data_IF_407559165693
#
_entry.id   IF_407559165693
#
_cell.length_a   1.000
_cell.length_b   1.000
_cell.length_c   1.000
_cell.angle_alpha   90.00
_cell.angle_beta   90.00
_cell.angle_gamma   90.00
#
_symmetry.space_group_name_H-M   'P 1'
#
loop_
_entity.id
_entity.type
_entity.pdbx_description
1 polymer ?
#
# COMPACT_ATOMS: atom_id res chain seq x y z
N UNK A 1 19.90 27.96 -60.20
CA UNK A 1 19.82 26.34 -59.13
C UNK A 1 19.96 26.55 -58.14
N UNK A 2 19.00 26.41 -57.11
CA UNK A 2 19.17 26.55 -55.67
C UNK A 2 18.13 25.14 -55.19
N UNK A 3 19.28 24.29 -54.28
CA UNK A 3 18.44 23.21 -54.05
C UNK A 3 18.41 23.85 -52.55
N UNK A 4 16.40 23.48 -51.98
CA UNK A 4 16.47 23.76 -50.52
C UNK A 4 15.98 22.21 -50.03
N UNK A 5 17.29 21.85 -49.24
CA UNK A 5 16.99 20.54 -48.27
C UNK A 5 16.56 20.83 -47.13
N UNK A 6 15.12 20.10 -47.12
CA UNK A 6 14.20 20.26 -45.64
C UNK A 6 14.74 19.04 -45.43
N UNK A 7 15.32 19.45 -44.05
CA UNK A 7 15.35 19.09 -42.82
C UNK A 7 14.18 18.21 -42.30
N UNK A 8 13.89 16.96 -41.71
CA UNK A 8 13.37 16.13 -40.97
C UNK A 8 13.71 16.01 -39.65
N UNK A 9 12.93 16.35 -38.57
CA UNK A 9 13.62 16.73 -37.60
C UNK A 9 12.38 15.31 -37.00
N UNK A 10 13.28 14.13 -37.02
CA UNK A 10 12.48 13.36 -36.19
C UNK A 10 12.34 13.24 -34.84
N UNK A 11 10.90 13.34 -34.68
CA UNK A 11 10.31 13.10 -33.22
C UNK A 11 10.45 11.97 -32.44
N UNK A 12 11.84 11.97 -31.27
CA UNK A 12 11.95 10.73 -30.94
C UNK A 12 11.46 11.08 -29.63
N UNK A 13 9.83 10.23 -29.61
CA UNK A 13 9.38 10.66 -28.18
C UNK A 13 9.87 9.55 -27.43
N UNK A 14 10.43 9.99 -25.63
CA UNK A 14 11.09 8.79 -24.75
C UNK A 14 9.85 7.69 -24.25
N UNK A 15 9.51 6.57 -24.88
CA UNK A 15 9.12 5.91 -24.78
C UNK A 15 9.17 5.57 -22.74
N UNK A 16 7.98 6.64 -22.14
CA UNK A 16 8.29 6.26 -20.87
C UNK A 16 7.32 4.75 -20.71
N UNK A 17 8.50 3.54 -20.72
CA UNK A 17 7.75 2.80 -20.04
C UNK A 17 7.34 2.78 -18.75
N UNK A 18 5.96 2.54 -18.60
CA UNK A 18 4.97 2.93 -17.38
C UNK A 18 5.55 1.48 -16.31
N UNK A 19 6.79 1.64 -15.46
CA UNK A 19 6.74 0.83 -14.25
C UNK A 19 5.70 0.41 -13.95
N UNK A 20 5.84 -0.70 -13.96
CA UNK A 20 4.33 -1.15 -12.88
C UNK A 20 4.55 -0.85 -11.13
N UNK A 21 3.79 0.41 -11.39
CA UNK A 21 4.04 0.83 -9.90
C UNK A 21 3.00 0.04 -9.10
N UNK A 22 3.74 -0.48 -7.78
CA UNK A 22 2.67 -0.84 -6.77
C UNK A 22 1.66 0.13 -6.60
N UNK A 23 0.95 -0.57 -6.53
CA UNK A 23 -0.51 0.02 -5.99
C UNK A 23 -0.84 0.69 -5.11
N UNK A 24 0.08 0.46 -3.67
CA UNK A 24 0.17 -0.02 -2.53
C UNK A 24 1.13 1.34 -1.85
N UNK A 25 0.29 2.44 -2.07
CA UNK A 25 1.16 3.57 -0.89
C UNK A 25 0.45 3.75 -0.15
N UNK A 26 1.25 3.39 1.23
CA UNK A 26 0.48 3.48 3.08
C UNK A 26 1.25 2.48 3.78
N UNK A 27 2.05 2.08 3.25
CA UNK A 27 2.75 0.83 4.44
C UNK A 27 3.44 1.64 5.81
N UNK A 28 2.58 1.32 6.73
CA UNK A 28 3.31 2.33 7.93
C UNK A 28 3.56 1.13 9.12
N UNK A 29 4.65 1.45 9.88
CA UNK A 29 5.24 0.65 11.10
C UNK A 29 4.44 0.40 12.08
N UNK A 30 4.88 0.09 13.32
CA UNK A 30 3.88 -0.20 14.55
C UNK A 30 3.98 1.21 15.28
N UNK A 31 4.72 2.05 14.87
CA UNK A 31 4.52 3.18 15.62
C UNK A 31 3.53 3.96 14.63
N UNK A 32 3.50 3.75 13.62
CA UNK A 32 2.59 4.08 12.45
C UNK A 32 3.09 5.83 11.84
N UNK A 33 4.30 5.23 11.49
CA UNK A 33 5.53 6.22 10.92
C UNK A 33 5.50 5.66 9.42
N UNK A 34 5.32 6.68 8.41
CA UNK A 34 5.22 5.89 7.13
C UNK A 34 6.32 5.53 6.79
N UNK A 35 6.50 3.88 6.22
CA UNK A 35 7.49 3.39 5.64
C UNK A 35 7.77 3.37 4.40
N UNK A 36 9.45 4.22 4.45
CA UNK A 36 9.21 3.99 2.15
C UNK A 36 9.74 2.42 1.76
N UNK A 37 9.14 2.03 0.76
CA UNK A 37 9.35 1.47 -0.16
C UNK A 37 10.65 1.76 -1.24
N UNK A 38 11.36 1.26 -1.80
CA UNK A 38 12.44 1.27 -2.41
C UNK A 38 12.51 -0.07 -3.50
N UNK A 39 12.26 0.54 -4.82
CA UNK A 39 13.44 -0.61 -5.86
C UNK A 39 14.86 -0.75 -5.70
N UNK A 40 14.56 -1.72 -5.76
CA UNK A 40 16.04 -2.54 -5.58
C UNK A 40 16.26 -3.75 -6.38
N UNK A 41 16.28 -3.43 -7.78
CA UNK A 41 16.29 -4.48 -8.70
C UNK A 41 17.56 -5.75 -8.79
N UNK A 42 18.85 -5.22 -8.14
CA UNK A 42 19.92 -5.87 -8.01
C UNK A 42 19.50 -7.10 -6.85
N UNK A 43 18.85 -6.96 -6.01
CA UNK A 43 18.83 -7.84 -5.37
C UNK A 43 17.64 -9.48 -5.46
N UNK A 44 18.43 -10.30 -4.63
CA UNK A 44 17.57 -11.90 -5.53
C UNK A 44 16.02 -12.03 -4.77
N UNK A 45 15.83 -11.24 -3.83
CA UNK A 45 14.71 -11.13 -3.10
C UNK A 45 13.61 -10.84 -3.76
N UNK A 46 12.46 -10.77 -3.69
CA UNK A 46 10.97 -10.21 -4.28
C UNK A 46 10.98 -9.33 -3.15
N UNK A 47 10.86 -9.01 -1.80
CA UNK A 47 10.98 -8.12 -0.91
C UNK A 47 12.06 -8.49 0.39
N UNK A 48 12.62 -7.46 0.40
CA UNK A 48 13.33 -7.25 1.62
C UNK A 48 12.59 -6.19 2.99
N UNK A 49 12.88 -6.62 4.27
CA UNK A 49 12.59 -5.29 5.22
C UNK A 49 14.59 -4.98 5.70
N UNK A 50 14.88 -3.74 5.06
CA UNK A 50 16.26 -3.55 5.73
C UNK A 50 15.89 -2.41 7.14
N UNK A 51 16.80 -2.24 7.67
CA UNK A 51 17.03 -0.86 8.61
C UNK A 51 18.13 -0.10 7.89
N UNK A 52 17.63 0.85 7.92
CA UNK A 52 18.10 2.55 7.71
C UNK A 52 17.80 3.35 8.50
N UNK A 53 19.35 3.46 9.40
CA UNK A 53 18.99 4.41 10.93
C UNK A 53 18.01 4.13 11.76
N UNK A 54 17.50 2.73 12.05
CA UNK A 54 17.01 2.45 12.89
C UNK A 54 15.23 2.90 12.44
N UNK A 55 15.64 3.00 10.98
CA UNK A 55 13.55 2.88 10.43
C UNK A 55 13.67 1.96 9.50
N UNK A 56 12.75 1.31 9.65
CA UNK A 56 12.38 0.22 8.37
C UNK A 56 12.07 0.76 7.10
N UNK A 57 12.57 -0.18 6.44
CA UNK A 57 12.65 0.72 5.00
C UNK A 57 12.05 -0.71 3.95
N UNK A 58 11.15 -0.59 3.27
CA UNK A 58 10.96 -2.19 2.01
C UNK A 58 11.85 -1.78 1.06
N UNK A 59 12.64 -2.68 0.86
CA UNK A 59 13.62 -2.82 -0.58
C UNK A 59 12.49 -4.04 -1.32
N UNK A 60 11.93 -4.05 -2.65
CA UNK A 60 11.54 -4.23 -3.48
C UNK A 60 12.18 -4.91 -5.20
N UNK A 61 12.25 -6.38 -5.92
CA UNK A 61 12.79 -6.13 -6.69
C UNK A 61 11.32 -6.66 -7.24
N UNK A 62 11.13 -5.70 -8.53
CA UNK A 62 9.30 -6.42 -9.34
C UNK A 62 10.13 -7.47 -10.50
N UNK A 63 11.20 -7.71 -10.51
CA UNK A 63 11.46 -8.94 -11.85
C UNK A 63 12.13 -10.39 -10.91
N UNK A 64 12.28 -10.00 -9.57
CA UNK A 64 12.43 -11.23 -8.79
C UNK A 64 10.86 -12.50 -9.19
N UNK A 65 10.11 -12.08 -9.19
CA UNK A 65 8.84 -13.05 -9.49
C UNK A 65 8.32 -12.82 -10.78
N UNK A 66 8.73 -13.01 -11.88
CA UNK A 66 8.58 -13.09 -12.88
C UNK A 66 7.14 -13.85 -13.26
N UNK A 67 6.67 -15.14 -12.77
CA UNK A 67 5.69 -16.02 -12.97
C UNK A 67 4.50 -15.51 -12.60
N UNK A 68 5.16 -14.76 -11.55
CA UNK A 68 3.60 -14.41 -10.63
C UNK A 68 1.96 -13.37 -10.88
N UNK A 69 1.26 -13.55 -10.74
CA UNK A 69 0.47 -12.14 -11.09
C UNK A 69 0.66 -11.29 -10.19
N UNK A 70 -0.01 -10.07 -10.20
CA UNK A 70 0.84 -8.11 -9.85
C UNK A 70 -0.53 -8.74 -8.56
N UNK A 71 -1.51 -9.44 -8.80
CA UNK A 71 -2.14 -9.95 -7.50
C UNK A 71 -1.61 -10.23 -6.09
N UNK A 72 -0.53 -11.34 -6.82
CA UNK A 72 0.13 -12.49 -5.85
C UNK A 72 1.28 -11.16 -5.28
N UNK A 73 2.01 -10.56 -6.08
CA UNK A 73 3.40 -9.69 -6.21
C UNK A 73 3.08 -8.64 -4.91
N UNK A 74 1.00 -7.98 -5.00
CA UNK A 74 1.01 -7.39 -4.25
C UNK A 74 0.82 -7.69 -2.62
N UNK A 75 0.06 -9.65 -2.57
CA UNK A 75 0.32 -9.78 -1.49
C UNK A 75 1.28 -10.32 -0.60
N UNK A 76 2.22 -10.41 -1.42
CA UNK A 76 3.73 -10.57 -0.64
C UNK A 76 4.18 -9.34 -0.44
N UNK A 77 4.27 -8.77 -1.30
CA UNK A 77 4.60 -6.79 -0.83
C UNK A 77 3.55 -6.62 0.22
N UNK A 78 2.32 -7.07 0.91
CA UNK A 78 1.46 -6.34 1.67
C UNK A 78 1.66 -7.07 2.76
N UNK A 79 2.16 -8.79 2.83
CA UNK A 79 2.86 -9.49 4.04
C UNK A 79 3.81 -8.70 4.61
N UNK A 80 5.39 -8.49 3.47
CA UNK A 80 5.87 -8.10 4.24
C UNK A 80 6.02 -6.33 4.97
N UNK A 81 5.06 -5.58 4.65
CA UNK A 81 4.34 -4.19 5.18
C UNK A 81 3.70 -5.01 6.76
N UNK A 82 2.73 -5.95 6.35
CA UNK A 82 2.31 -6.07 8.09
C UNK A 82 3.51 -6.58 9.15
N UNK A 83 4.59 -7.19 8.31
CA UNK A 83 5.56 -8.13 9.34
C UNK A 83 6.03 -6.16 9.86
N UNK A 84 6.61 -5.21 9.36
CA UNK A 84 6.87 -4.13 9.97
C UNK A 84 5.77 -3.57 10.70
N UNK A 85 4.38 -3.38 10.46
CA UNK A 85 3.80 -2.98 10.94
C UNK A 85 3.24 -3.64 12.65
N UNK A 86 3.16 -5.14 12.43
CA UNK A 86 3.42 -5.87 13.22
C UNK A 86 4.70 -6.03 14.29
N UNK A 87 5.51 -4.74 14.33
CA UNK A 87 7.03 -5.34 14.76
C UNK A 87 7.84 -6.41 14.84
N UNK A 88 7.40 -7.13 13.45
CA UNK A 88 7.85 -8.75 13.47
C UNK A 88 9.75 -8.10 13.49
N UNK A 89 10.51 -8.74 13.74
CA UNK A 89 11.81 -9.19 13.03
C UNK A 89 11.58 -8.94 11.83
N UNK A 90 13.07 -8.66 11.16
CA UNK A 90 13.42 -8.49 9.82
C UNK A 90 13.28 -9.45 9.43
N UNK A 91 14.10 -10.81 9.94
CA UNK A 91 14.36 -12.46 9.68
C UNK A 91 14.13 -13.49 10.51
N UNK A 92 13.45 -14.67 10.65
CA UNK A 92 14.11 -15.44 11.32
C UNK A 92 12.35 -15.43 11.86
N UNK A 93 11.36 -15.22 11.41
CA UNK A 93 9.80 -15.05 11.86
C UNK A 93 9.21 -16.72 11.75
N UNK A 94 9.03 -17.37 12.88
CA UNK A 94 8.30 -17.93 12.83
C UNK A 94 6.77 -18.66 11.86
N UNK A 95 6.38 -19.52 11.51
CA UNK A 95 5.17 -20.14 10.59
C UNK A 95 4.21 -19.29 11.03
N UNK A 96 3.58 -19.39 12.76
CA UNK A 96 2.91 -18.77 12.86
C UNK A 96 2.55 -17.33 12.80
N UNK A 97 3.64 -16.94 12.56
CA UNK A 97 3.93 -14.92 12.53
C UNK A 97 3.65 -15.03 11.25
N UNK A 98 4.12 -15.69 10.58
CA UNK A 98 4.47 -15.73 8.82
C UNK A 98 1.96 -15.93 8.83
N UNK A 99 1.94 -16.52 9.10
CA UNK A 99 0.43 -16.85 9.25
C UNK A 99 -0.31 -15.81 9.46
N UNK A 100 0.16 -14.95 10.17
CA UNK A 100 -0.46 -13.54 11.36
C UNK A 100 -0.32 -12.49 9.67
N UNK A 101 1.00 -12.17 9.09
CA UNK A 101 1.38 -11.09 8.49
C UNK A 101 0.48 -11.92 7.17
N UNK A 102 0.38 -12.75 6.74
CA UNK A 102 -0.82 -13.67 5.39
C UNK A 102 -1.61 -12.76 5.70
N UNK A 103 -2.26 -13.40 6.36
CA UNK A 103 -3.82 -12.42 7.15
C UNK A 103 -3.81 -11.42 6.98
N UNK A 104 -3.48 -10.47 7.30
CA UNK A 104 -2.82 -9.16 7.40
C UNK A 104 -2.44 -8.49 5.85
N UNK A 105 -2.14 -9.29 5.14
CA UNK A 105 -2.11 -8.94 3.89
C UNK A 105 -3.12 -8.92 2.91
N UNK A 106 -4.10 -10.59 3.20
CA UNK A 106 -5.10 -10.91 3.01
C UNK A 106 -5.96 -9.44 2.65
N UNK A 107 -6.51 -8.98 3.99
CA UNK A 107 -7.08 -7.75 4.35
C UNK A 107 -6.43 -6.38 3.89
N UNK A 108 -5.31 -6.20 4.11
CA UNK A 108 -4.54 -4.90 2.97
C UNK A 108 -5.09 -4.65 1.66
N UNK A 109 -5.33 -6.11 0.95
CA UNK A 109 -5.54 -6.03 -0.27
C UNK A 109 -7.10 -5.99 -0.63
N UNK A 110 -7.77 -6.06 0.15
CA UNK A 110 -9.62 -6.36 0.48
C UNK A 110 -9.79 -4.31 0.68
N UNK A 111 -9.29 -4.23 1.96
CA UNK A 111 -9.11 -2.93 2.10
C UNK A 111 -8.88 -1.84 0.98
N UNK A 112 -8.25 -2.45 -0.15
CA UNK A 112 -7.41 -1.38 -0.95
C UNK A 112 -7.90 -1.78 -2.29
N UNK A 113 -8.73 -2.38 -2.19
CA UNK A 113 -9.95 -2.93 -3.19
C UNK A 113 -9.49 -3.37 -4.54
N UNK A 114 -8.13 -3.80 -4.22
CA UNK A 114 -7.30 -4.88 -4.69
C UNK A 114 -7.99 -6.51 -5.00
N UNK A 115 -8.63 -6.77 -3.50
CA UNK A 115 -9.56 -8.01 -4.30
C UNK A 115 -10.65 -7.93 -3.30
N UNK A 116 -12.00 -8.14 -4.41
CA UNK A 116 -12.69 -7.65 -4.27
C UNK A 116 -13.92 -8.71 -3.00
N UNK A 117 -13.67 -9.94 -3.78
CA UNK A 117 -14.82 -11.29 -3.29
C UNK A 117 -13.52 -12.55 -2.72
N UNK A 118 -14.01 -13.46 -2.41
CA UNK A 118 -14.14 -14.58 -2.35
C UNK A 118 -12.78 -15.33 -2.85
N UNK A 119 -13.12 -15.20 -4.10
CA UNK A 119 -12.85 -15.97 -5.65
C UNK A 119 -11.29 -15.41 -5.76
N UNK A 120 -11.58 -13.91 -5.49
CA UNK A 120 -10.23 -13.23 -6.24
C UNK A 120 -9.20 -13.35 -4.39
N UNK A 121 -9.54 -13.76 -3.47
CA UNK A 121 -8.52 -14.28 -2.39
C UNK A 121 -8.01 -15.67 -3.10
N UNK A 122 -8.64 -16.87 -2.76
CA UNK A 122 -8.44 -18.24 -3.51
C UNK A 122 -7.76 -17.98 -5.27
N UNK A 123 -8.09 -17.22 -5.73
CA UNK A 123 -6.52 -16.71 -7.04
C UNK A 123 -5.36 -16.49 -6.65
N UNK A 124 -5.75 -15.46 -5.92
CA UNK A 124 -3.54 -15.43 -4.97
C UNK A 124 -3.55 -16.55 -4.41
N UNK A 125 -3.74 -17.15 -3.60
CA UNK A 125 -3.98 -18.58 -3.40
C UNK A 125 -3.36 -19.61 -4.33
N UNK A 126 -3.70 -19.89 -5.18
CA UNK A 126 -3.73 -20.89 -6.24
C UNK A 126 -2.55 -20.11 -6.92
N UNK A 127 -2.21 -18.95 -7.09
CA UNK A 127 -0.70 -18.34 -7.55
C UNK A 127 0.26 -18.68 -6.84
N UNK A 128 -0.07 -18.86 -5.49
CA UNK A 128 1.41 -19.33 -4.52
C UNK A 128 1.53 -20.55 -4.42
N UNK A 129 1.43 -21.33 -5.85
CA UNK A 129 2.03 -22.61 -6.12
C UNK A 129 3.67 -22.37 -6.47
N UNK A 130 4.79 -22.15 -5.56
CA UNK A 130 5.78 -21.80 -5.62
C UNK A 130 6.79 -23.20 -5.55
N UNK A 131 8.01 -22.80 -6.68
CA UNK A 131 8.73 -23.77 -6.85
C UNK A 131 10.03 -23.47 -5.69
N UNK A 132 11.09 -24.22 -5.26
CA UNK A 132 11.89 -24.26 -4.19
C UNK A 132 12.44 -22.81 -4.95
N UNK A 133 12.99 -22.34 -6.00
CA UNK A 133 13.11 -21.11 -6.47
C UNK A 133 12.85 -20.04 -6.19
N UNK A 134 11.69 -19.96 -6.23
CA UNK A 134 10.84 -18.77 -5.86
C UNK A 134 10.86 -18.72 -4.61
N UNK A 135 10.51 -20.00 -3.53
CA UNK A 135 10.78 -20.10 -2.34
C UNK A 135 12.19 -18.92 -2.01
N UNK A 136 12.89 -19.62 -2.54
CA UNK A 136 14.65 -18.88 -2.07
C UNK A 136 14.33 -17.59 -2.22
N UNK A 137 13.77 -16.89 -3.02
CA UNK A 137 13.34 -15.36 -3.19
C UNK A 137 12.13 -14.51 -2.77
N UNK A 138 11.47 -15.82 -1.26
CA UNK A 138 10.58 -14.94 -0.13
C UNK A 138 11.62 -14.64 1.02
N UNK A 139 11.11 -13.61 1.78
CA UNK A 139 11.53 -13.88 3.01
C UNK A 139 10.09 -14.49 4.00
N UNK A 140 10.96 -15.26 4.91
CA UNK A 140 10.31 -16.42 6.09
C UNK A 140 10.39 -17.56 5.68
N UNK A 141 9.62 -18.50 6.07
CA UNK A 141 9.60 -19.74 6.41
C UNK A 141 8.69 -20.29 5.24
N UNK A 142 9.15 -21.15 4.29
CA UNK A 142 8.39 -22.63 3.74
C UNK A 142 7.10 -22.95 4.09
N UNK A 143 6.00 -22.93 3.84
CA UNK A 143 4.73 -23.18 4.54
C UNK A 143 3.71 -23.07 3.14
N UNK A 144 2.52 -24.01 3.89
CA UNK A 144 1.38 -23.98 2.95
C UNK A 144 0.84 -22.77 3.32
N UNK A 145 -0.12 -22.00 2.28
CA UNK A 145 -0.84 -20.68 2.33
C UNK A 145 -2.25 -20.87 2.52
N UNK A 146 -2.65 -20.29 3.52
CA UNK A 146 -4.15 -20.68 3.72
C UNK A 146 -5.01 -19.08 3.89
N UNK A 147 -5.06 -18.74 2.45
CA UNK A 147 -5.55 -17.33 2.80
C UNK A 147 -7.08 -17.32 2.72
N UNK A 148 -7.78 -18.40 2.21
CA UNK A 148 -9.35 -18.56 2.37
C UNK A 148 -9.85 -18.56 3.89
N UNK A 149 -8.65 -18.81 4.80
CA UNK A 149 -9.42 -19.10 6.17
C UNK A 149 -9.10 -17.67 7.05
N UNK A 150 -8.46 -16.60 6.14
CA UNK A 150 -8.22 -15.49 7.27
C UNK A 150 -9.67 -15.04 6.77
N UNK A 151 -9.81 -14.79 8.37
CA UNK A 151 -11.22 -13.87 9.00
C UNK A 151 -10.46 -12.47 8.90
N UNK A 152 -11.45 -11.90 7.98
CA UNK A 152 -11.11 -10.01 8.39
C UNK A 152 -11.28 -9.98 10.10
N UNK A 153 -9.75 -9.84 10.33
CA UNK A 153 -10.35 -9.31 12.09
C UNK A 153 -10.73 -7.89 12.11
N UNK A 154 -11.86 -8.00 12.01
CA UNK A 154 -12.61 -6.26 12.30
C UNK A 154 -11.87 -5.60 12.85
N UNK A 155 -11.42 -4.47 12.29
CA UNK A 155 -10.57 -3.45 12.93
C UNK A 155 -10.29 -3.28 14.79
N UNK A 156 -9.82 -3.67 15.30
CA UNK A 156 -9.58 -3.71 16.68
C UNK A 156 -9.13 -2.06 17.16
N UNK A 157 -10.12 -1.44 16.60
CA UNK A 157 -9.92 -0.01 17.23
C UNK A 157 -9.67 -0.31 18.23
N UNK A 158 -8.52 0.21 18.94
CA UNK A 158 -7.97 0.54 20.09
C UNK A 158 -8.46 0.36 20.82
N UNK A 159 -9.17 -0.37 21.85
CA UNK A 159 -10.71 -0.26 23.12
C UNK A 159 -10.88 1.28 23.14
N UNK A 160 -11.78 1.57 22.58
CA UNK A 160 -12.16 2.96 22.89
C UNK A 160 -12.37 3.56 24.09
N UNK A 161 -11.66 3.63 24.67
CA UNK A 161 -11.83 4.83 25.65
C UNK A 161 -12.79 5.74 25.39
N UNK A 162 -14.00 5.81 25.59
CA UNK A 162 -15.28 6.86 25.38
C UNK A 162 -14.44 8.24 24.91
N UNK A 163 -14.84 7.96 23.78
CA UNK A 163 -13.52 9.91 23.43
C UNK A 163 -14.49 10.63 24.40
N UNK A 164 -13.80 11.43 25.30
CA UNK A 164 -14.31 12.09 25.86
C UNK A 164 -14.76 13.64 25.23
N UNK A 165 -15.67 14.66 26.49
CA UNK A 165 -16.09 15.49 25.49
C UNK A 165 -15.92 16.43 24.63
N UNK A 166 -14.39 16.47 24.66
CA UNK A 166 -13.59 17.55 23.70
C UNK A 166 -13.15 16.71 22.42
N UNK A 167 -13.10 15.39 22.50
CA UNK A 167 -12.79 14.43 21.13
C UNK A 167 -14.06 14.59 20.42
N UNK A 168 -15.13 14.04 21.11
CA UNK A 168 -16.44 13.86 20.47
C UNK A 168 -16.69 15.44 19.42
N UNK A 169 -16.50 16.72 20.12
CA UNK A 169 -16.68 17.88 19.76
C UNK A 169 -15.73 17.98 18.43
N UNK A 170 -14.49 17.98 18.78
CA UNK A 170 -13.56 17.99 17.70
C UNK A 170 -13.75 16.90 16.26
N UNK A 171 -14.19 15.63 17.11
CA UNK A 171 -14.42 14.87 15.42
C UNK A 171 -15.69 15.25 15.04
N UNK A 172 -16.92 15.63 15.93
CA UNK A 172 -17.90 16.41 15.36
C UNK A 172 -18.03 17.57 13.93
N UNK A 173 -17.08 18.65 15.02
CA UNK A 173 -16.37 19.73 13.82
C UNK A 173 -16.06 19.21 12.65
N UNK A 174 -14.73 18.62 12.45
CA UNK A 174 -14.33 17.65 11.28
C UNK A 174 -15.29 17.69 10.20
N UNK A 175 -16.05 16.55 10.65
CA UNK A 175 -17.30 15.96 9.80
C UNK A 175 -17.69 17.17 9.45
N UNK A 176 -18.36 18.01 9.99
CA UNK A 176 -19.16 19.42 9.41
C UNK A 176 -18.18 20.01 8.46
N UNK A 177 -16.96 20.18 8.73
CA UNK A 177 -16.12 20.82 7.42
C UNK A 177 -15.86 19.70 6.39
N UNK A 178 -15.85 18.57 6.13
CA UNK A 178 -15.91 18.07 5.26
C UNK A 178 -17.33 17.63 4.44
N UNK A 179 -18.35 17.56 5.03
CA UNK A 179 -19.67 18.36 4.73
C UNK A 179 -19.66 19.32 3.71
N UNK A 180 -19.16 20.30 4.20
CA UNK A 180 -18.87 21.57 3.33
C UNK A 180 -18.17 21.73 2.25
N UNK A 181 -16.94 21.16 2.50
CA UNK A 181 -15.95 20.84 1.22
C UNK A 181 -16.34 19.77 0.30
N UNK A 182 -17.33 18.64 0.68
CA UNK A 182 -18.28 17.75 -0.05
C UNK A 182 -19.55 18.31 -1.14
N UNK A 183 -19.67 19.15 -0.31
CA UNK A 183 -20.85 20.37 -1.19
C UNK A 183 -20.35 21.01 -2.36
N UNK A 184 -19.55 22.15 -1.50
CA UNK A 184 -18.62 22.88 -2.58
C UNK A 184 -17.96 22.20 -3.45
N UNK A 185 -17.56 20.85 -3.81
CA UNK A 185 -17.00 20.12 -4.99
C UNK A 185 -18.37 20.27 -5.92
N UNK A 186 -19.14 19.65 -5.27
CA UNK A 186 -20.58 19.30 -5.61
C UNK A 186 -21.19 20.25 -6.50
N UNK A 187 -21.03 21.95 -6.15
CA UNK A 187 -21.43 22.84 -6.58
C UNK A 187 -21.01 23.42 -8.04
N UNK A 188 -21.53 23.17 -8.75
CA UNK A 188 -20.72 23.28 -10.39
C UNK A 188 -20.35 24.86 -10.34
N UNK A 189 -19.09 25.42 -10.62
CA UNK A 189 -18.83 26.54 -10.71
C UNK A 189 -17.70 27.29 -9.37
N UNK A 190 -17.63 26.41 -8.61
CA UNK A 190 -16.25 26.19 -7.41
C UNK A 190 -14.94 25.93 -7.88
N UNK A 191 -14.00 26.85 -8.10
CA UNK A 191 -12.42 26.22 -8.41
C UNK A 191 -12.22 25.82 -6.83
N UNK A 192 -11.61 24.48 -7.63
CA UNK A 192 -10.94 23.87 -6.36
C UNK A 192 -10.45 23.74 -4.78
N UNK A 193 -9.56 24.81 -5.04
CA UNK A 193 -8.70 25.48 -4.41
C UNK A 193 -9.36 26.20 -3.05
N UNK A 194 -10.21 26.94 -3.57
CA UNK A 194 -11.41 27.56 -2.79
C UNK A 194 -11.85 27.06 -1.81
N UNK A 195 -12.50 25.66 -2.38
CA UNK A 195 -13.34 24.85 -1.23
C UNK A 195 -12.23 24.23 -0.29
N UNK A 196 -10.90 23.97 -0.87
CA UNK A 196 -9.95 23.50 -0.08
C UNK A 196 -9.35 24.79 1.07
N UNK A 197 -9.18 25.56 0.77
CA UNK A 197 -8.53 26.55 1.39
C UNK A 197 -10.12 26.94 2.65
N UNK A 198 -11.37 26.91 2.51
CA UNK A 198 -12.37 26.99 3.45
C UNK A 198 -12.45 25.77 4.03
N UNK A 199 -11.81 24.40 3.68
CA UNK A 199 -11.83 23.59 4.59
C UNK A 199 -10.25 23.63 5.29
N UNK A 200 -9.49 24.20 5.18
CA UNK A 200 -8.26 24.50 5.86
C UNK A 200 -8.58 24.82 7.21
N UNK A 201 -9.40 26.25 6.57
CA UNK A 201 -9.58 27.34 7.46
C UNK A 201 -10.52 26.78 8.27
N UNK A 202 -12.01 25.98 7.96
CA UNK A 202 -12.15 25.54 8.95
C UNK A 202 -11.76 24.43 9.99
N UNK A 203 -11.33 23.02 9.58
CA UNK A 203 -10.51 22.65 10.32
C UNK A 203 -9.37 23.37 11.23
N UNK A 204 -8.95 24.26 11.20
CA UNK A 204 -8.04 25.21 11.93
C UNK A 204 -8.72 25.46 13.30
N UNK A 205 -9.85 25.78 13.12
CA UNK A 205 -10.68 26.08 14.21
C UNK A 205 -11.47 24.94 14.93
N UNK A 206 -11.06 23.54 14.53
CA UNK A 206 -11.69 22.56 15.46
C UNK A 206 -10.67 22.44 16.60
N UNK A 207 -11.30 22.82 17.70
CA UNK A 207 -10.31 22.19 19.00
C UNK A 207 -9.95 23.88 19.42
N UNK A 208 -10.23 25.24 19.18
CA UNK A 208 -9.76 26.18 19.94
C UNK A 208 -10.91 26.18 21.14
#
# INVERSE_FOLDING_TARGET
MRYALILLVALTAPAFGQQPSLIFDGCVDSAGQPVRAVVDASQRQFVRIADEGGRPVLLYNPDALPRRRDSTRSFLFAQACARVNLGMPSHGIGVADARRADCWGVETLRRSQLIVDPAGVAAVQADLDLDEDEWSRLPGPVRTFDLVSCRGEAIRLPSAARPDGNRRAVNACLHACGDRLFRCQKGALSEAGACMSTFDACEAACGR
#
